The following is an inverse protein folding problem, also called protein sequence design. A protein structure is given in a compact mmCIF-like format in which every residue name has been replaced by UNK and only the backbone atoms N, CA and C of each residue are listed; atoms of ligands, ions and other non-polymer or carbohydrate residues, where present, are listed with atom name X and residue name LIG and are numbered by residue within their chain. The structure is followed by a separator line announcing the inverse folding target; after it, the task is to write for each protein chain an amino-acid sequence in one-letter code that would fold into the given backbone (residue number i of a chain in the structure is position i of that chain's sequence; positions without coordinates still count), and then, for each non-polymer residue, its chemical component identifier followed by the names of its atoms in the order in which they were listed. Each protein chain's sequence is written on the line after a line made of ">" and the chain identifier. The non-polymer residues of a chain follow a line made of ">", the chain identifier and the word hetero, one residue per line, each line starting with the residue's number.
data_IF_200455408037
#
_entry.id   IF_200455408037
#
_cell.length_a   1.000
_cell.length_b   1.000
_cell.length_c   1.000
_cell.angle_alpha   90.00
_cell.angle_beta   90.00
_cell.angle_gamma   90.00
#
_symmetry.space_group_name_H-M   'P 1'
#
loop_
_entity.id
_entity.type
_entity.pdbx_description
1 polymer ?
#
# COMPACT_ATOMS: atom_id res chain seq x y z
N UNK A 1 -16.91 1.08 -21.95
CA UNK A 1 -16.44 2.73 -21.75
C UNK A 1 -15.32 2.82 -21.20
N UNK A 2 -14.04 3.40 -21.28
CA UNK A 2 -12.97 2.61 -20.63
C UNK A 2 -12.50 2.96 -18.91
N UNK A 3 -13.33 4.27 -18.79
CA UNK A 3 -13.30 5.03 -17.21
C UNK A 3 -13.86 4.79 -16.40
N UNK A 4 -15.59 3.70 -16.65
CA UNK A 4 -15.82 3.14 -15.71
C UNK A 4 -16.39 4.62 -14.46
N UNK A 5 -16.61 5.67 -14.83
CA UNK A 5 -17.00 6.93 -14.11
C UNK A 5 -18.32 5.88 -13.41
N UNK A 6 -18.96 6.80 -11.53
CA UNK A 6 -19.53 6.87 -11.18
C UNK A 6 -19.58 5.30 -10.50
N UNK A 7 -18.52 4.05 -10.71
CA UNK A 7 -18.65 3.20 -10.65
C UNK A 7 -16.74 3.02 -9.78
N UNK A 8 -16.65 3.85 -8.12
CA UNK A 8 -15.36 4.08 -8.09
C UNK A 8 -15.07 2.48 -7.96
N UNK A 9 -13.68 2.12 -8.51
CA UNK A 9 -13.09 0.80 -8.02
C UNK A 9 -12.04 0.85 -6.68
N UNK A 10 -11.10 -0.15 -6.47
CA UNK A 10 -10.18 -0.19 -5.53
C UNK A 10 -8.94 0.01 -6.21
N UNK A 11 -7.60 0.72 -6.30
CA UNK A 11 -6.90 0.99 -6.71
C UNK A 11 -5.48 -0.32 -6.14
N UNK A 12 -4.98 -1.20 -7.18
CA UNK A 12 -4.23 -2.33 -6.89
C UNK A 12 -2.99 -2.50 -7.84
N UNK A 13 -2.52 -3.19 -8.04
CA UNK A 13 -1.23 -3.70 -9.37
C UNK A 13 -2.39 -3.91 -10.35
N UNK A 14 -2.86 -4.44 -10.42
CA UNK A 14 -4.13 -4.87 -11.32
C UNK A 14 -5.02 -3.83 -12.08
N UNK A 15 -5.48 -2.87 -11.02
CA UNK A 15 -6.82 -1.87 -11.83
C UNK A 15 -6.03 -0.50 -11.34
N UNK A 16 -5.98 0.06 -12.12
CA UNK A 16 -5.09 1.63 -12.11
C UNK A 16 -6.32 2.90 -11.79
N UNK A 17 -7.40 2.49 -12.28
CA UNK A 17 -9.03 3.47 -12.34
C UNK A 17 -8.83 4.54 -11.07
N UNK A 18 -8.70 3.96 -9.88
CA UNK A 18 -8.92 5.00 -8.92
C UNK A 18 -7.56 5.89 -8.70
N UNK A 19 -6.42 5.56 -8.61
CA UNK A 19 -5.60 6.71 -9.14
C UNK A 19 -5.43 7.25 -10.24
N UNK A 20 -5.87 7.18 -11.42
CA UNK A 20 -6.03 7.56 -12.76
C UNK A 20 -7.23 8.37 -12.68
N UNK A 21 -9.03 8.33 -11.57
CA UNK A 21 -9.28 9.57 -11.49
C UNK A 21 -8.81 10.46 -10.65
N UNK A 22 -8.32 9.81 -9.27
CA UNK A 22 -7.68 11.03 -8.34
C UNK A 22 -6.75 11.29 -9.42
N UNK A 23 -5.76 11.34 -10.18
CA UNK A 23 -5.17 12.22 -10.54
C UNK A 23 -5.47 13.30 -11.74
N UNK A 24 -6.58 12.79 -12.46
CA UNK A 24 -6.84 13.72 -13.34
C UNK A 24 -8.24 14.64 -12.90
N UNK A 25 -8.48 14.12 -11.56
CA UNK A 25 -9.32 15.24 -10.60
C UNK A 25 -8.80 16.17 -10.36
N UNK A 26 -7.42 16.51 -10.63
CA UNK A 26 -6.44 17.39 -9.86
C UNK A 26 -6.89 18.87 -10.89
N UNK A 27 -6.83 18.12 -12.41
CA UNK A 27 -7.36 19.08 -13.14
C UNK A 27 -8.76 19.94 -12.83
N UNK A 28 -9.49 19.59 -12.47
CA UNK A 28 -10.60 20.99 -11.82
C UNK A 28 -10.32 21.03 -10.70
N UNK A 29 -9.86 20.56 -10.08
CA UNK A 29 -8.61 21.77 -8.87
C UNK A 29 -8.46 22.86 -9.01
N UNK A 30 -7.55 23.16 -10.10
CA UNK A 30 -6.39 23.98 -10.31
C UNK A 30 -6.70 24.74 -12.00
N UNK A 31 -7.77 24.00 -12.37
CA UNK A 31 -8.03 24.55 -14.06
C UNK A 31 -6.82 23.97 -14.77
N UNK A 32 -7.15 24.50 -15.88
CA UNK A 32 -6.44 24.27 -17.03
C UNK A 32 -5.70 26.05 -17.54
N UNK A 33 -4.65 26.12 -17.68
CA UNK A 33 -4.49 27.63 -18.18
C UNK A 33 -4.62 27.74 -19.63
N UNK A 34 -5.24 26.66 -20.50
CA UNK A 34 -5.94 27.21 -22.14
C UNK A 34 -6.90 26.67 -21.98
N UNK A 35 -7.52 27.55 -22.85
CA UNK A 35 -9.22 26.82 -23.07
C UNK A 35 -9.22 25.30 -23.56
N UNK A 36 -10.10 24.79 -22.65
CA UNK A 36 -10.57 23.31 -23.60
C UNK A 36 -11.83 23.35 -23.90
N UNK A 37 -11.81 22.27 -24.68
CA UNK A 37 -14.20 22.04 -24.96
C UNK A 37 -15.06 22.45 -23.70
N UNK A 38 -16.10 22.22 -24.09
CA UNK A 38 -16.96 22.01 -23.23
C UNK A 38 -16.73 20.75 -22.77
N UNK A 39 -16.97 19.54 -24.23
CA UNK A 39 -16.91 18.49 -23.59
C UNK A 39 -16.41 17.50 -22.91
N UNK A 40 -14.65 18.30 -23.19
CA UNK A 40 -13.71 17.19 -22.32
C UNK A 40 -13.86 18.00 -21.26
N UNK A 41 -14.24 19.27 -20.89
CA UNK A 41 -14.39 19.94 -19.30
C UNK A 41 -14.83 18.99 -18.58
N UNK A 42 -16.49 18.52 -19.20
CA UNK A 42 -17.44 17.41 -18.43
C UNK A 42 -16.60 16.05 -18.11
N UNK A 43 -15.83 15.44 -19.32
CA UNK A 43 -15.22 14.26 -18.97
C UNK A 43 -14.39 14.31 -17.80
N UNK A 44 -13.58 15.50 -17.79
CA UNK A 44 -12.62 15.81 -16.45
C UNK A 44 -13.40 15.68 -15.08
N UNK A 45 -14.78 16.47 -14.90
CA UNK A 45 -15.52 16.56 -13.97
C UNK A 45 -15.93 15.47 -13.32
N UNK A 46 -16.26 14.29 -14.27
CA UNK A 46 -16.92 12.99 -14.24
C UNK A 46 -15.30 12.45 -13.08
N UNK A 47 -14.43 12.73 -13.64
CA UNK A 47 -13.13 11.88 -13.04
C UNK A 47 -12.75 12.36 -11.54
N UNK A 48 -13.23 13.64 -11.47
CA UNK A 48 -13.18 14.42 -10.11
C UNK A 48 -14.58 13.78 -8.86
N UNK A 49 -15.71 13.76 -9.97
CA UNK A 49 -16.90 12.75 -9.13
C UNK A 49 -16.82 11.87 -8.85
N UNK A 50 -16.02 10.88 -9.52
CA UNK A 50 -15.56 9.10 -9.25
C UNK A 50 -14.42 9.26 -8.31
N UNK A 51 -13.50 9.96 -8.27
CA UNK A 51 -12.46 10.11 -6.68
C UNK A 51 -13.10 10.97 -5.34
N UNK A 52 -14.43 11.93 -5.74
CA UNK A 52 -15.14 11.76 -4.90
C UNK A 52 -16.07 10.66 -3.67
N UNK A 53 -16.73 9.93 -5.02
CA UNK A 53 -16.64 8.95 -4.79
C UNK A 53 -15.97 7.64 -3.72
N UNK A 54 -15.38 7.47 -4.69
CA UNK A 54 -13.80 6.69 -3.46
C UNK A 54 -13.67 7.42 -2.45
N UNK A 55 -13.38 8.89 -2.13
CA UNK A 55 -13.30 9.51 -1.40
C UNK A 55 -14.27 8.66 -0.02
N UNK A 56 -15.42 8.90 -0.67
CA UNK A 56 -16.75 9.30 0.74
C UNK A 56 -16.90 7.67 0.84
N UNK A 57 -16.68 6.39 0.22
CA UNK A 57 -16.38 5.15 0.75
C UNK A 57 -15.23 4.85 1.82
N UNK A 58 -14.39 5.86 1.72
CA UNK A 58 -13.70 5.45 2.92
C UNK A 58 -13.73 6.20 4.02
N UNK A 59 -14.39 7.26 3.91
CA UNK A 59 -14.95 8.51 5.20
C UNK A 59 -16.02 7.92 6.08
N UNK A 60 -16.99 7.06 5.22
CA UNK A 60 -18.27 6.88 5.14
C UNK A 60 -18.28 5.66 6.95
N UNK A 61 -19.13 5.31 7.58
CA UNK A 61 -18.62 4.03 8.55
C UNK A 61 -19.18 2.92 7.35
N UNK A 62 -18.88 1.52 7.85
CA UNK A 62 -18.81 0.55 7.31
C UNK A 62 -20.21 -0.06 6.84
N UNK A 63 -20.46 0.07 5.36
CA UNK A 63 -21.64 -0.06 4.71
C UNK A 63 -22.27 -1.35 4.61
N UNK A 64 -20.96 -2.70 3.92
CA UNK A 64 -20.77 -3.61 4.24
C UNK A 64 -19.54 -4.10 4.66
N UNK A 65 -18.64 -5.36 4.80
CA UNK A 65 -17.79 -6.17 4.40
C UNK A 65 -16.65 -5.65 4.04
N UNK A 66 -16.47 -4.58 3.74
CA UNK A 66 -15.22 -4.27 3.43
C UNK A 66 -14.29 -2.86 4.42
N UNK A 67 -14.33 -3.08 5.84
CA UNK A 67 -13.55 -2.74 6.71
C UNK A 67 -13.90 -3.60 7.61
N UNK A 68 -12.77 -3.80 8.37
CA UNK A 68 -12.60 -4.73 9.73
C UNK A 68 -13.21 -4.29 10.96
N UNK A 69 -13.42 -4.92 12.06
CA UNK A 69 -13.69 -4.62 12.68
C UNK A 69 -12.91 -3.01 13.65
N UNK A 70 -11.46 -4.26 13.60
CA UNK A 70 -10.61 -2.63 13.87
C UNK A 70 -10.50 -1.63 12.62
N UNK A 71 -11.14 -1.45 12.05
CA UNK A 71 -11.13 -0.21 10.92
C UNK A 71 -10.26 -0.51 9.70
N UNK A 72 -9.43 -1.61 9.25
CA UNK A 72 -8.78 -1.62 8.29
C UNK A 72 -9.83 -1.70 6.73
N UNK A 73 -9.38 -0.88 5.87
CA UNK A 73 -9.82 -1.32 4.64
C UNK A 73 -9.14 -2.77 4.68
N UNK A 74 -10.42 -3.75 3.87
CA UNK A 74 -10.70 -5.07 3.89
C UNK A 74 -11.14 -5.69 2.20
N UNK A 75 -10.95 -5.50 1.34
CA UNK A 75 -11.07 -5.47 -0.20
C UNK A 75 -11.24 -7.27 -0.21
N UNK A 76 -10.05 -7.79 -0.57
CA UNK A 76 -9.67 -8.74 -0.76
C UNK A 76 -8.95 -9.78 0.16
N UNK A 77 -9.07 -10.87 0.48
CA UNK A 77 -8.53 -11.89 1.47
C UNK A 77 -7.05 -11.84 1.43
N UNK A 78 -6.68 -11.79 -0.09
CA UNK A 78 -5.53 -11.73 -0.44
C UNK A 78 -4.53 -10.63 -0.67
N UNK A 79 -3.96 -10.34 0.45
CA UNK A 79 -3.53 -9.51 0.16
C UNK A 79 -3.95 -7.75 0.61
N UNK A 80 -4.80 -7.65 1.82
CA UNK A 80 -5.35 -6.95 2.39
C UNK A 80 -4.87 -5.56 2.52
N UNK A 81 -3.87 -5.73 2.98
CA UNK A 81 -2.24 -3.83 3.49
C UNK A 81 -2.10 -3.55 2.33
N UNK A 82 -2.30 -4.08 0.97
CA UNK A 82 -2.06 -3.26 -0.19
C UNK A 82 -3.08 -1.94 -0.28
N UNK A 83 -4.48 -2.45 -0.38
CA UNK A 83 -5.62 -1.63 -0.52
C UNK A 83 -5.82 -1.37 0.32
N UNK A 84 -5.22 -1.12 1.76
CA UNK A 84 -5.33 0.10 2.46
C UNK A 84 -4.64 0.97 2.62
N UNK A 85 -3.40 0.45 2.36
CA UNK A 85 -2.35 1.83 1.91
C UNK A 85 -2.50 1.83 0.78
N UNK A 86 -2.48 1.79 -0.47
CA UNK A 86 -2.89 2.20 -1.46
C UNK A 86 -3.75 3.31 -1.29
N UNK A 87 -5.19 3.25 -0.68
CA UNK A 87 -6.26 3.90 -0.61
C UNK A 87 -5.84 4.78 0.19
N UNK A 88 -5.22 4.98 1.36
CA UNK A 88 -4.47 6.02 1.99
C UNK A 88 -3.71 6.73 1.33
N UNK A 89 -2.30 6.25 0.33
CA UNK A 89 -1.88 7.38 -0.04
C UNK A 89 -2.71 8.10 -1.41
N UNK A 90 -3.75 7.62 -2.18
CA UNK A 90 -4.94 8.18 -3.32
C UNK A 90 -5.33 9.61 -1.77
N UNK A 91 -6.31 9.02 -0.71
CA UNK A 91 -6.68 9.84 0.38
C UNK A 91 -5.62 11.00 0.41
N UNK A 92 -4.81 10.86 1.21
CA UNK A 92 -3.44 12.37 1.09
C UNK A 92 -3.56 13.10 0.21
N UNK A 93 -3.54 12.32 -1.27
CA UNK A 93 -3.20 13.27 -2.38
C UNK A 93 -4.50 14.23 -3.10
N UNK A 94 -5.62 13.39 -2.59
CA UNK A 94 -6.65 14.14 -3.03
C UNK A 94 -7.21 15.54 -1.93
N UNK A 95 -6.61 15.02 -0.37
CA UNK A 95 -6.71 15.99 0.49
C UNK A 95 -5.43 17.61 0.06
N UNK A 96 -4.54 17.04 -0.26
CA UNK A 96 -3.74 17.99 -0.87
C UNK A 96 -4.11 18.74 -1.85
N UNK A 97 -5.20 18.34 -2.83
CA UNK A 97 -6.02 19.28 -3.85
C UNK A 97 -6.67 20.03 -2.96
N UNK A 98 -7.57 19.30 -2.59
CA UNK A 98 -8.89 20.27 -1.67
C UNK A 98 -7.70 21.67 -0.93
N UNK A 99 -7.18 21.14 -0.19
CA UNK A 99 -5.94 22.06 0.40
C UNK A 99 -5.97 23.33 -0.39
N UNK A 100 -5.12 22.71 -1.36
CA UNK A 100 -4.32 23.82 -2.33
C UNK A 100 -5.20 24.38 -3.26
N UNK A 101 -6.78 23.71 -3.76
CA UNK A 101 -7.35 24.83 -4.14
C UNK A 101 -8.07 25.55 -3.46
N UNK A 102 -8.37 25.50 -1.70
CA UNK A 102 -9.07 25.85 -1.58
C UNK A 102 -10.82 25.40 -1.44
N UNK A 103 -10.08 24.20 -1.67
CA UNK A 103 -11.94 22.98 -1.82
C UNK A 103 -12.21 22.73 -0.41
N UNK A 104 -12.99 23.54 0.47
CA UNK A 104 -13.37 23.62 2.16
C UNK A 104 -13.97 21.91 2.25
N UNK A 105 -14.69 21.83 1.53
CA UNK A 105 -15.83 20.42 1.55
C UNK A 105 -15.69 18.96 0.63
N UNK A 106 -15.72 17.83 0.52
CA UNK A 106 -16.75 16.98 -0.25
C UNK A 106 -18.27 16.46 0.38
N UNK A 107 -18.75 16.15 -0.19
CA UNK A 107 -20.57 16.15 0.44
C UNK A 107 -20.31 14.34 0.04
N UNK A 108 -20.46 13.63 1.22
CA UNK A 108 -20.71 12.13 1.26
C UNK A 108 -22.28 11.65 2.32
N UNK A 109 -22.80 11.30 1.03
CA UNK A 109 -24.27 11.10 1.51
C UNK A 109 -24.88 11.72 3.25
N UNK A 110 -25.27 12.91 2.89
CA UNK A 110 -25.59 13.44 4.09
C UNK A 110 -24.47 14.56 5.05
N UNK A 111 -22.93 14.32 4.51
CA UNK A 111 -22.32 14.83 5.78
C UNK A 111 -21.17 14.97 4.82
N UNK A 112 -20.65 16.38 5.48
CA UNK A 112 -19.41 17.10 4.91
C UNK A 112 -18.36 16.50 5.69
N UNK A 113 -17.24 16.40 5.28
CA UNK A 113 -16.01 16.36 5.05
C UNK A 113 -14.83 17.09 5.07
N UNK A 114 -14.19 17.42 5.25
CA UNK A 114 -13.08 18.21 5.25
C UNK A 114 -11.38 17.90 4.75
N UNK A 115 -10.68 18.42 4.15
CA UNK A 115 -9.44 17.64 3.60
C UNK A 115 -8.68 17.09 5.27
N UNK A 116 -8.96 17.43 6.10
CA UNK A 116 -7.85 17.07 7.25
C UNK A 116 -8.89 15.33 7.98
N UNK A 117 -9.98 14.88 7.49
CA UNK A 117 -11.03 14.12 7.82
C UNK A 117 -9.89 12.80 6.88
N UNK A 118 -9.71 13.20 5.64
CA UNK A 118 -8.82 11.87 4.52
C UNK A 118 -7.38 11.69 4.97
N UNK A 119 -6.87 12.95 5.91
CA UNK A 119 -5.78 12.74 6.41
C UNK A 119 -5.57 11.85 7.39
N UNK A 120 -6.62 11.71 8.46
CA UNK A 120 -7.11 11.37 9.61
C UNK A 120 -7.23 9.73 9.28
N UNK A 121 -7.88 9.60 8.41
CA UNK A 121 -8.71 8.09 7.64
C UNK A 121 -6.84 8.10 7.36
N UNK A 122 -5.85 8.29 6.42
CA UNK A 122 -4.73 7.48 6.36
C UNK A 122 -4.02 7.53 7.38
N UNK A 123 -4.30 8.10 8.35
CA UNK A 123 -3.53 7.94 9.46
C UNK A 123 -3.67 6.60 10.21
N UNK A 124 -4.91 6.29 10.30
CA UNK A 124 -5.80 4.94 10.65
C UNK A 124 -5.34 4.04 10.69
N UNK A 125 -5.06 4.13 9.10
CA UNK A 125 -4.87 3.27 8.62
C UNK A 125 -3.41 2.65 8.64
N UNK A 126 -2.29 3.19 8.59
CA UNK A 126 -0.62 2.94 8.39
C UNK A 126 -0.84 3.05 10.09
N UNK A 127 -1.99 3.34 10.90
CA UNK A 127 -0.94 3.30 12.47
C UNK A 127 -1.81 1.68 12.81
N UNK A 128 -2.75 1.26 12.16
CA UNK A 128 -3.42 -0.26 12.19
C UNK A 128 -2.23 -1.08 11.22
N UNK A 129 -1.67 -0.62 10.66
CA UNK A 129 -0.26 -1.42 9.67
C UNK A 129 0.66 -1.60 10.76
N UNK A 130 0.84 -0.15 11.88
CA UNK A 130 1.90 -0.58 12.43
C UNK A 130 1.72 -0.92 13.78
N UNK A 131 0.40 -1.42 14.25
CA UNK A 131 0.37 -2.07 15.25
C UNK A 131 -0.87 -1.63 16.31
N UNK A 132 -1.54 -0.53 16.37
CA UNK A 132 -2.98 -0.24 16.82
C UNK A 132 -3.75 -0.87 15.97
N UNK A 133 -3.88 -2.06 16.25
CA UNK A 133 -4.64 -3.09 15.84
C UNK A 133 -5.41 -4.10 16.78
N UNK A 134 -6.68 -4.69 16.60
CA UNK A 134 -6.78 -5.86 18.19
C UNK A 134 -5.62 -7.25 17.82
N UNK A 135 -4.73 -7.34 17.33
CA UNK A 135 -3.90 -8.12 17.25
C UNK A 135 -2.47 -7.04 18.48
N UNK A 136 -2.37 -5.86 18.45
CA UNK A 136 -1.69 -5.18 19.11
C UNK A 136 -0.11 -5.40 17.93
N UNK A 137 -0.20 -5.75 16.55
CA UNK A 137 0.85 -6.60 15.97
C UNK A 137 1.18 -5.58 14.83
N UNK A 138 2.29 -5.27 14.60
CA UNK A 138 2.74 -4.48 13.83
C UNK A 138 2.75 -5.89 12.53
N UNK A 139 2.19 -5.05 11.17
CA UNK A 139 2.64 -5.64 10.12
C UNK A 139 3.40 -5.37 8.82
N UNK A 140 4.84 -4.50 9.66
CA UNK A 140 6.11 -4.40 9.07
C UNK A 140 7.27 -4.94 9.21
N UNK A 141 7.58 -5.79 9.08
CA UNK A 141 8.21 -6.70 9.96
C UNK A 141 9.67 -5.79 10.14
N UNK A 142 9.91 -6.40 11.60
CA UNK A 142 11.33 -5.79 11.95
C UNK A 142 10.49 -4.48 12.93
N UNK A 143 9.30 -4.21 12.43
CA UNK A 143 8.88 -2.78 13.11
C UNK A 143 8.14 -3.21 14.61
N UNK A 144 8.47 -2.27 15.89
CA UNK A 144 7.70 -2.71 16.86
C UNK A 144 8.38 -3.82 17.82
N UNK A 145 7.74 -4.67 18.92
CA UNK A 145 8.30 -5.20 20.20
C UNK A 145 6.84 -6.42 19.44
N UNK A 146 6.00 -6.65 18.50
CA UNK A 146 5.18 -8.28 18.27
C UNK A 146 5.31 -7.72 16.44
N UNK A 147 5.58 -8.52 15.67
CA UNK A 147 5.60 -8.76 14.15
C UNK A 147 5.56 -10.08 13.58
N UNK A 148 5.33 -10.45 12.60
CA UNK A 148 5.69 -11.27 11.58
C UNK A 148 6.92 -11.73 11.55
N UNK A 149 7.41 -13.45 11.75
CA UNK A 149 8.24 -13.81 12.12
C UNK A 149 8.37 -15.23 11.03
N UNK A 150 7.73 -15.46 10.96
CA UNK A 150 7.39 -16.82 9.73
C UNK A 150 6.35 -16.36 8.21
N UNK A 151 7.28 -14.87 7.86
CA UNK A 151 6.72 -14.40 6.71
C UNK A 151 6.85 -15.24 5.39
N UNK A 152 6.38 -15.78 4.64
CA UNK A 152 6.19 -16.42 3.51
C UNK A 152 6.82 -15.84 2.12
N UNK A 153 8.10 -15.83 2.71
CA UNK A 153 9.32 -15.38 1.65
C UNK A 153 10.64 -16.51 1.58
N UNK A 154 10.83 -17.29 0.41
CA UNK A 154 12.21 -17.86 0.45
C UNK A 154 13.50 -17.77 0.60
N UNK A 155 13.96 -16.09 0.33
CA UNK A 155 14.89 -15.28 0.61
C UNK A 155 15.25 -15.12 2.18
N UNK A 156 14.43 -14.88 3.01
CA UNK A 156 13.34 -14.57 4.66
C UNK A 156 13.96 -15.90 5.48
N UNK A 157 13.47 -17.32 4.88
CA UNK A 157 13.10 -18.75 5.25
C UNK A 157 14.64 -19.63 5.31
N UNK A 158 15.66 -19.21 4.27
CA UNK A 158 16.55 -19.85 4.15
C UNK A 158 17.67 -19.34 4.41
N UNK A 159 18.38 -20.22 5.62
CA UNK A 159 19.83 -19.66 5.88
C UNK A 159 20.95 -18.98 5.24
N UNK A 160 21.23 -17.92 5.29
CA UNK A 160 22.69 -17.63 4.34
C UNK A 160 23.94 -18.59 3.97
N UNK A 161 23.98 -19.28 4.88
CA UNK A 161 25.08 -20.42 4.85
C UNK A 161 24.46 -22.02 4.25
N UNK A 162 23.33 -22.20 4.19
CA UNK A 162 22.65 -23.35 3.49
C UNK A 162 22.38 -23.35 2.26
N UNK A 163 23.25 -24.61 2.05
CA UNK A 163 23.32 -25.24 0.49
C UNK A 163 22.10 -25.83 0.15
N UNK A 164 21.31 -25.07 -0.96
CA UNK A 164 19.51 -25.40 -1.30
C UNK A 164 19.69 -26.09 -2.39
N UNK A 165 19.54 -27.36 -2.69
CA UNK A 165 18.44 -27.66 -3.97
C UNK A 165 16.85 -27.11 -4.02
N UNK A 166 16.71 -27.22 -5.54
CA UNK A 166 14.90 -26.67 -5.81
C UNK A 166 14.49 -27.58 -4.88
N UNK A 167 14.37 -28.94 -4.85
CA UNK A 167 13.85 -30.11 -4.24
C UNK A 167 13.83 -29.49 -2.10
N UNK A 168 14.73 -28.82 -1.96
CA UNK A 168 14.74 -28.32 -0.27
C UNK A 168 13.77 -27.83 -0.09
N UNK A 169 13.10 -27.10 -0.93
CA UNK A 169 12.33 -25.77 -0.77
C UNK A 169 11.64 -25.46 0.23
N UNK A 170 10.76 -27.20 0.31
CA UNK A 170 9.75 -27.57 1.28
C UNK A 170 9.90 -27.68 2.85
N UNK A 171 11.46 -28.07 3.08
CA UNK A 171 12.30 -28.45 4.25
C UNK A 171 12.10 -27.07 4.99
N UNK A 172 12.58 -25.62 4.14
CA UNK A 172 12.16 -24.40 4.71
C UNK A 172 10.59 -24.32 5.30
N UNK A 173 9.65 -24.05 4.50
CA UNK A 173 8.60 -23.83 4.16
C UNK A 173 7.75 -24.35 5.27
N UNK A 174 7.74 -25.73 6.00
CA UNK A 174 7.57 -26.60 6.92
C UNK A 174 8.11 -26.43 8.28
N UNK A 175 9.56 -25.66 8.20
CA UNK A 175 10.27 -25.11 9.80
C UNK A 175 9.39 -24.62 10.77
N UNK A 176 8.95 -25.29 11.88
CA UNK A 176 8.52 -24.71 12.85
C UNK A 176 9.46 -23.41 13.61
N UNK A 177 10.76 -23.24 13.34
CA UNK A 177 12.12 -22.38 13.36
C UNK A 177 11.21 -20.42 12.76
N UNK A 178 11.33 -19.42 13.28
CA UNK A 178 11.05 -18.52 12.41
C UNK A 178 12.15 -17.75 11.61
N UNK A 179 11.85 -17.26 11.04
CA UNK A 179 12.43 -17.11 9.44
C UNK A 179 14.28 -16.73 10.29
N UNK A 180 14.90 -17.30 9.45
CA UNK A 180 16.41 -16.87 9.72
C UNK A 180 17.11 -15.56 9.30
N UNK A 181 16.36 -15.20 8.10
CA UNK A 181 16.81 -13.80 8.19
C UNK A 181 15.37 -13.02 8.18
N UNK A 182 15.24 -11.52 8.55
CA UNK A 182 14.51 -10.63 8.96
C UNK A 182 14.45 -9.84 7.99
N UNK A 183 12.91 -9.98 7.31
CA UNK A 183 12.81 -9.34 6.37
C UNK A 183 12.15 -7.52 6.74
N UNK A 184 13.09 -7.19 7.13
CA UNK A 184 12.82 -5.76 7.80
C UNK A 184 12.24 -5.03 7.05
N UNK A 185 11.02 -3.89 7.19
CA UNK A 185 10.59 -3.38 6.11
C UNK A 185 9.59 -4.04 5.53
N UNK A 186 9.61 -5.53 4.67
CA UNK A 186 8.27 -5.92 4.34
C UNK A 186 6.75 -5.68 4.75
N UNK A 187 6.25 -5.51 3.76
CA UNK A 187 4.83 -5.44 4.68
C UNK A 187 3.84 -6.84 4.09
N UNK A 188 3.95 -7.88 5.33
CA UNK A 188 2.74 -8.71 5.24
C UNK A 188 0.97 -8.81 4.34
N UNK A 189 0.95 -9.60 3.85
CA UNK A 189 -0.75 -9.60 3.33
C UNK A 189 -1.90 -8.97 3.86
N UNK A 190 -1.84 -9.21 5.50
CA UNK A 190 -2.92 -8.60 6.19
C UNK A 190 -3.48 -9.35 6.74
N UNK A 191 -4.33 -9.27 7.89
CA UNK A 191 -5.24 -10.06 8.83
C UNK A 191 -6.36 -10.38 7.90
N UNK A 192 -7.15 -11.61 8.65
CA UNK A 192 -8.39 -12.15 8.11
C UNK A 192 -9.47 -10.84 7.95
N UNK A 193 -10.70 -11.05 7.87
CA UNK A 193 -12.11 -9.89 8.08
C UNK A 193 -12.11 -9.47 9.74
N UNK A 194 -11.95 -10.73 10.55
CA UNK A 194 -12.17 -10.45 11.56
C UNK A 194 -10.89 -10.53 12.58
N UNK A 195 -10.19 -9.69 11.89
CA UNK A 195 -8.46 -8.74 12.59
C UNK A 195 -7.40 -9.60 12.86
N UNK A 196 -8.07 -11.23 13.02
CA UNK A 196 -7.38 -12.04 13.52
C UNK A 196 -6.03 -12.38 12.53
N UNK A 197 -4.64 -12.89 12.82
CA UNK A 197 -3.62 -13.01 12.06
C UNK A 197 -2.99 -14.09 12.63
N UNK A 198 -2.66 -15.19 11.54
CA UNK A 198 -1.99 -16.42 12.31
C UNK A 198 -0.43 -16.34 11.54
N UNK A 199 0.49 -16.08 12.11
CA UNK A 199 2.15 -16.05 11.84
C UNK A 199 2.49 -17.38 11.22
N UNK A 200 2.32 -17.79 10.08
CA UNK A 200 2.53 -18.84 9.91
C UNK A 200 2.86 -18.85 8.19
N UNK A 201 4.30 -19.24 7.90
CA UNK A 201 4.99 -19.37 5.98
C UNK A 201 3.49 -20.40 5.09
N UNK A 202 3.22 -21.27 6.05
CA UNK A 202 1.73 -21.90 5.12
C UNK A 202 0.87 -21.30 4.73
N UNK A 203 0.54 -20.33 5.86
CA UNK A 203 -0.67 -19.24 5.29
C UNK A 203 -0.13 -17.67 4.09
N UNK A 204 -0.03 -18.82 3.09
CA UNK A 204 0.50 -17.70 2.22
C UNK A 204 -0.33 -16.46 1.71
N UNK A 205 -1.34 -16.34 1.92
CA UNK A 205 -2.51 -15.49 1.37
C UNK A 205 -2.11 -14.27 2.39
N UNK A 206 -2.06 -14.21 3.87
CA UNK A 206 -1.75 -13.64 5.19
C UNK A 206 -0.24 -13.56 5.26
N UNK A 207 0.47 -14.23 4.81
CA UNK A 207 1.79 -14.31 5.27
C UNK A 207 2.76 -13.80 4.07
N UNK A 208 2.53 -13.86 2.93
CA UNK A 208 2.95 -13.37 1.35
C UNK A 208 3.55 -11.96 1.64
N UNK A 209 4.52 -11.57 1.56
CA UNK A 209 4.89 -10.15 1.44
C UNK A 209 5.15 -9.20 0.39
N UNK A 210 4.34 -8.36 0.31
CA UNK A 210 3.80 -7.38 -0.84
C UNK A 210 5.17 -7.13 -1.71
N UNK A 211 4.99 -7.55 -3.04
CA UNK A 211 5.87 -7.01 -4.09
C UNK A 211 6.34 -5.26 -3.50
N UNK A 212 5.22 -4.53 -3.06
CA UNK A 212 5.74 -2.91 -3.05
C UNK A 212 6.64 -2.62 -1.72
N UNK A 213 7.07 -3.35 -1.32
CA UNK A 213 7.85 -3.49 -0.05
C UNK A 213 9.29 -3.91 -0.43
N UNK A 214 9.66 -4.50 -1.06
CA UNK A 214 11.08 -4.97 -1.83
C UNK A 214 11.64 -3.47 -2.65
N UNK A 215 11.45 -2.60 -2.96
CA UNK A 215 11.88 -1.37 -3.51
C UNK A 215 12.15 -1.01 -2.52
N UNK A 216 12.06 -0.59 -0.97
CA UNK A 216 13.44 0.20 -0.20
C UNK A 216 14.89 -0.34 -0.14
N UNK A 217 15.81 0.32 -0.78
CA UNK A 217 17.30 0.44 -1.25
C UNK A 217 17.87 -0.32 0.23
N UNK A 218 17.01 0.27 1.48
CA UNK A 218 17.92 -0.60 3.02
C UNK A 218 17.50 -1.94 3.25
N UNK A 219 16.56 -2.22 2.77
CA UNK A 219 16.31 -3.92 3.27
C UNK A 219 17.10 -5.06 2.64
N UNK A 220 17.66 -5.68 4.08
CA UNK A 220 18.29 -6.88 3.72
C UNK A 220 17.69 -7.77 2.47
N UNK A 221 16.92 -7.57 1.35
CA UNK A 221 16.50 -8.12 0.02
C UNK A 221 17.03 -7.36 -1.14
N UNK A 222 17.83 -6.07 -1.27
CA UNK A 222 18.55 -5.20 -1.85
C UNK A 222 19.91 -6.49 -1.79
N UNK A 223 20.55 -6.86 -0.92
CA UNK A 223 21.59 -7.38 -0.55
C UNK A 223 21.40 -8.46 -0.99
N UNK A 224 20.21 -9.30 -0.80
CA UNK A 224 19.80 -10.91 -1.47
C UNK A 224 19.90 -10.90 -2.99
N UNK A 225 19.33 -9.81 -3.69
CA UNK A 225 19.06 -9.91 -4.91
C UNK A 225 20.29 -10.26 -6.09
N UNK A 226 21.44 -10.16 -5.05
CA UNK A 226 23.02 -10.55 -5.84
C UNK A 226 22.94 -12.09 -5.78
N UNK A 227 21.90 -13.04 -4.81
CA UNK A 227 22.08 -14.40 -4.31
C UNK A 227 21.28 -15.05 -5.54
N UNK A 228 20.57 -14.21 -6.20
CA UNK A 228 19.22 -14.74 -7.26
C UNK A 228 19.72 -15.33 -8.49
N UNK A 229 21.02 -16.24 -8.43
CA UNK A 229 20.72 -16.82 -9.80
C UNK A 229 19.94 -17.17 -10.84
N UNK A 230 19.14 -16.57 -11.83
CA UNK A 230 18.12 -17.48 -12.51
C UNK A 230 17.93 -18.71 -12.70
N UNK A 231 19.21 -19.49 -12.73
CA UNK A 231 19.05 -21.17 -13.52
C UNK A 231 18.62 -21.84 -13.12
N UNK A 232 18.18 -22.06 -11.86
CA UNK A 232 17.59 -23.23 -11.17
C UNK A 232 16.13 -23.69 -10.69
N UNK A 233 15.06 -22.88 -11.11
CA UNK A 233 14.04 -23.49 -11.21
C UNK A 233 12.99 -22.86 -11.41
N UNK A 234 12.94 -23.19 -13.26
CA UNK A 234 12.41 -23.31 -14.10
C UNK A 234 11.83 -24.30 -14.93
N UNK A 235 11.48 -25.08 -14.18
CA UNK A 235 10.89 -26.34 -15.00
C UNK A 235 9.67 -27.13 -14.50
N UNK A 236 9.13 -26.65 -13.20
CA UNK A 236 7.64 -27.23 -13.30
C UNK A 236 6.75 -26.08 -12.52
N UNK A 237 6.64 -25.03 -12.99
CA UNK A 237 5.35 -24.06 -12.90
C UNK A 237 4.50 -24.07 -14.25
N UNK A 238 3.68 -24.76 -14.65
CA UNK A 238 3.01 -24.00 -16.09
C UNK A 238 2.91 -22.70 -15.54
N UNK A 239 2.99 -22.16 -16.98
CA UNK A 239 2.74 -20.59 -17.59
C UNK A 239 2.32 -19.66 -16.16
N UNK A 240 3.33 -18.88 -15.60
CA UNK A 240 3.25 -18.12 -15.63
C UNK A 240 4.01 -16.71 -16.02
N UNK A 241 3.51 -15.41 -16.63
CA UNK A 241 3.97 -14.42 -17.72
C UNK A 241 5.35 -13.71 -16.91
N UNK A 242 6.31 -14.64 -17.46
CA UNK A 242 7.76 -13.07 -17.37
C UNK A 242 7.15 -12.47 -18.34
N UNK A 243 6.81 -10.88 -17.68
CA UNK A 243 7.07 -9.73 -18.28
C UNK A 243 7.51 -8.71 -17.43
N UNK A 244 9.28 -8.72 -17.82
CA UNK A 244 9.93 -7.65 -17.72
C UNK A 244 9.35 -6.34 -18.21
N UNK A 245 8.65 -5.63 -17.28
CA UNK A 245 8.36 -4.02 -17.81
C UNK A 245 8.84 -3.32 -16.61
N UNK A 246 9.90 -2.84 -16.35
CA UNK A 246 10.30 -1.75 -14.90
C UNK A 246 8.94 -1.07 -14.41
N UNK A 247 8.86 -1.63 -12.98
CA UNK A 247 8.40 -1.25 -11.99
C UNK A 247 8.77 0.04 -11.48
N UNK A 248 9.80 0.68 -11.77
CA UNK A 248 11.08 1.13 -10.61
C UNK A 248 10.20 2.66 -10.28
N UNK A 249 9.64 3.24 -11.12
CA UNK A 249 9.38 4.42 -11.19
C UNK A 249 7.47 4.75 -10.62
N UNK A 250 6.95 3.90 -10.44
CA UNK A 250 5.20 4.07 -9.75
C UNK A 250 5.22 3.65 -8.42
N UNK A 251 6.36 3.04 -7.47
CA UNK A 251 6.09 2.29 -6.47
C UNK A 251 6.85 3.46 -5.16
N UNK A 252 7.43 4.23 -5.17
CA UNK A 252 7.98 5.76 -4.63
C UNK A 252 6.64 6.15 -4.09
N UNK A 253 5.88 6.28 -4.62
CA UNK A 253 4.58 7.18 -3.88
C UNK A 253 4.20 6.23 -1.97
N UNK A 254 3.70 5.32 -2.78
CA UNK A 254 3.76 4.32 -0.96
C UNK A 254 4.50 4.12 -0.06
N UNK A 255 5.97 3.64 -0.39
CA UNK A 255 7.17 4.42 0.44
C UNK A 255 7.06 5.85 0.84
N UNK A 256 6.78 7.09 -0.13
CA UNK A 256 6.72 7.65 0.82
C UNK A 256 5.67 8.28 1.52
N UNK A 257 3.98 7.38 1.14
CA UNK A 257 3.43 7.22 2.00
C UNK A 257 3.59 6.75 3.73
N UNK A 258 4.19 5.84 3.67
CA UNK A 258 5.10 5.29 4.85
C UNK A 258 6.09 6.23 5.58
N UNK A 259 6.81 6.62 4.71
CA UNK A 259 7.89 7.92 5.07
C UNK A 259 7.26 8.77 5.74
N UNK A 260 5.89 9.40 4.63
CA UNK A 260 5.47 10.59 5.39
C UNK A 260 4.99 10.70 6.80
N UNK A 261 4.03 9.31 7.31
CA UNK A 261 3.51 9.12 8.10
C UNK A 261 4.30 8.96 9.14
N UNK A 262 5.70 8.23 9.04
CA UNK A 262 6.94 7.92 9.60
C UNK A 262 7.66 8.99 9.89
N UNK A 263 7.55 10.30 9.07
CA UNK A 263 7.80 12.00 9.14
C UNK A 263 7.00 12.20 10.31
N UNK A 264 5.53 12.39 9.83
CA UNK A 264 4.64 12.36 11.09
C UNK A 264 5.10 12.18 12.49
N UNK A 265 5.22 11.42 12.36
CA UNK A 265 5.53 10.60 14.05
C UNK A 265 6.93 11.13 14.80
N UNK A 266 7.64 11.07 13.65
CA UNK A 266 9.15 11.63 14.25
C UNK A 266 9.46 12.95 14.58
N UNK A 267 8.57 13.89 14.00
CA UNK A 267 8.45 15.27 14.00
C UNK A 267 8.65 15.56 15.69
N UNK A 268 9.19 14.97 16.87
CA UNK A 268 9.43 15.39 18.22
C UNK A 268 10.94 15.79 18.15
N UNK A 269 11.41 15.54 17.22
CA UNK A 269 13.11 16.29 17.58
C UNK A 269 14.05 15.83 16.61
N UNK A 270 14.59 17.00 16.32
CA UNK A 270 16.14 16.67 15.30
C UNK A 270 15.42 16.78 14.15
N UNK A 271 14.39 18.16 13.56
CA UNK A 271 14.11 18.34 11.99
C UNK A 271 14.55 19.50 11.47
N UNK A 272 15.85 19.84 11.31
CA UNK A 272 16.52 20.64 10.52
C UNK A 272 16.99 20.20 9.26
N UNK A 273 18.37 19.06 9.94
CA UNK A 273 18.82 19.05 8.41
C UNK A 273 18.26 18.10 7.27
N UNK A 274 16.96 17.67 7.63
CA UNK A 274 16.53 16.88 6.63
C UNK A 274 15.28 17.64 5.97
N UNK A 275 14.70 18.45 6.25
CA UNK A 275 13.70 19.93 5.89
C UNK A 275 14.60 20.96 4.65
N UNK A 276 16.23 20.61 4.94
CA UNK A 276 16.82 21.56 3.69
C UNK A 276 16.54 20.37 2.36
N UNK A 277 17.31 19.27 2.88
CA UNK A 277 16.96 18.45 1.85
C UNK A 277 15.76 17.79 0.55
N UNK A 278 14.41 17.94 1.37
CA UNK A 278 12.79 18.02 1.34
C UNK A 278 12.65 19.16 0.38
N UNK A 279 13.00 20.24 0.33
CA UNK A 279 13.12 21.34 -0.39
C UNK A 279 13.99 21.66 -1.55
N UNK A 280 15.24 20.63 -1.45
CA UNK A 280 16.17 20.52 -2.75
C UNK A 280 15.52 19.25 -3.76
N UNK A 281 14.39 18.92 -3.35
CA UNK A 281 13.72 18.14 -4.58
C UNK A 281 12.17 18.43 -4.66
N UNK A 282 11.95 19.51 -4.53
CA UNK A 282 11.25 20.31 -5.59
C UNK A 282 11.26 21.15 -6.63
#
# INVERSE_FOLDING_TARGET
>A
MFANWDNPTWFSWDNKLAGTQVLLSRVNFFGIKKEISMVENMNLQMYRRTAEALMCLTLLPPVTSQKTNGGLIWVNEWDTLQYSIATSFLAVVFSDYMFTSNTPYIYCNGKLFEPINLREFAISQADYVLGNNPMNMSYLVGFGRNYPQYVHHRGASIPIDANTSCKDGFMWLNSTKPNPNVAVGAVVGGPFLNDTYIDSRNNSMQGMVNPISWLNPNSSSARLSKLWNPLCCSQDMGKTYLLLISPIDLLRPIMYCFMYVWFIKKGGGGGEGLKKRWMRWR
#
